data_IF_561053354934
#
_entry.id   IF_561053354934
#
_cell.length_a   1.000
_cell.length_b   1.000
_cell.length_c   1.000
_cell.angle_alpha   90.00
_cell.angle_beta   90.00
_cell.angle_gamma   90.00
#
_symmetry.space_group_name_H-M   'P 1'
#
loop_
_entity.id
_entity.type
_entity.pdbx_description
1 polymer ?
#
# COMPACT_ATOMS: atom_id res chain seq x y z
N UNK A 1 17.92 -4.55 -20.17
CA UNK A 1 19.42 -4.64 -19.79
C UNK A 1 19.61 -5.66 -18.74
N UNK A 2 19.82 -7.09 -19.28
CA UNK A 2 20.05 -7.79 -18.15
C UNK A 2 20.96 -6.99 -17.01
N UNK A 3 20.49 -7.22 -16.19
CA UNK A 3 21.01 -6.80 -14.66
C UNK A 3 21.27 -7.55 -13.95
N UNK A 4 22.43 -7.98 -13.11
CA UNK A 4 22.69 -9.10 -12.29
C UNK A 4 23.20 -8.44 -11.24
N UNK A 5 22.92 -8.64 -10.04
CA UNK A 5 23.07 -8.59 -8.41
C UNK A 5 23.21 -9.70 -7.59
N UNK A 6 24.62 -10.19 -7.34
CA UNK A 6 25.00 -10.80 -6.36
C UNK A 6 25.52 -10.35 -5.44
N UNK A 7 24.52 -10.84 -4.10
CA UNK A 7 25.07 -10.74 -2.66
C UNK A 7 25.97 -11.56 -2.20
N UNK A 8 26.71 -11.93 -1.62
CA UNK A 8 28.08 -12.54 -0.87
C UNK A 8 28.00 -12.58 0.44
N UNK A 9 27.99 -13.50 1.20
CA UNK A 9 28.50 -13.42 2.66
C UNK A 9 27.19 -12.63 3.57
N UNK A 10 25.95 -13.56 2.85
CA UNK A 10 24.50 -12.90 4.08
C UNK A 10 24.55 -14.50 4.74
N UNK A 11 23.78 -14.04 5.82
CA UNK A 11 22.98 -14.55 6.87
C UNK A 11 21.68 -14.85 5.98
N UNK A 12 21.05 -16.00 5.61
CA UNK A 12 20.03 -16.07 5.18
C UNK A 12 18.85 -16.67 5.66
N UNK A 13 17.33 -16.00 5.72
CA UNK A 13 16.46 -16.18 6.18
C UNK A 13 15.39 -15.77 5.22
N UNK A 14 14.88 -17.20 4.65
CA UNK A 14 14.10 -17.70 3.81
C UNK A 14 12.36 -17.45 3.52
N UNK A 15 11.81 -17.15 5.09
CA UNK A 15 11.04 -16.78 5.22
C UNK A 15 9.68 -18.01 5.55
N UNK A 16 10.04 -19.25 5.89
CA UNK A 16 9.72 -20.62 5.68
C UNK A 16 10.16 -20.83 6.95
N UNK A 17 11.83 -21.19 7.11
CA UNK A 17 12.08 -22.03 8.28
C UNK A 17 12.49 -21.05 9.42
N UNK A 18 12.63 -21.76 10.34
CA UNK A 18 12.69 -20.95 11.54
C UNK A 18 14.19 -21.10 11.68
N UNK A 19 15.16 -21.49 11.21
CA UNK A 19 16.39 -21.36 10.86
C UNK A 19 17.32 -20.71 9.56
N UNK A 20 18.14 -19.71 9.79
CA UNK A 20 18.94 -19.06 8.70
C UNK A 20 20.36 -19.93 8.60
N UNK A 21 21.07 -19.86 7.60
CA UNK A 21 22.17 -20.21 6.44
C UNK A 21 22.78 -19.21 6.27
N UNK A 22 24.38 -19.35 6.28
CA UNK A 22 25.25 -18.75 5.63
C UNK A 22 25.27 -18.84 4.39
N UNK A 23 25.28 -18.22 3.63
CA UNK A 23 25.29 -18.38 1.79
C UNK A 23 25.15 -17.03 0.93
N UNK A 24 25.19 -17.21 -0.32
CA UNK A 24 25.13 -16.51 -0.87
C UNK A 24 23.94 -16.22 -2.28
N UNK A 25 23.90 -15.07 -2.98
CA UNK A 25 22.19 -15.01 -3.72
C UNK A 25 22.61 -14.71 -5.31
N UNK A 26 21.93 -15.14 -6.51
CA UNK A 26 21.99 -14.15 -7.49
C UNK A 26 21.09 -13.72 -7.74
N UNK A 27 20.79 -12.61 -8.04
CA UNK A 27 19.42 -11.68 -8.36
C UNK A 27 19.97 -12.16 -9.87
N UNK A 28 18.68 -12.14 -10.91
CA UNK A 28 18.92 -11.75 -12.44
C UNK A 28 18.00 -10.76 -12.96
N UNK A 29 17.87 -10.06 -13.50
CA UNK A 29 17.06 -8.78 -13.56
C UNK A 29 16.04 -8.53 -12.13
N UNK A 30 14.86 -9.27 -12.45
CA UNK A 30 13.80 -9.23 -11.10
C UNK A 30 13.38 -10.63 -10.15
N UNK A 31 14.15 -11.51 -10.26
CA UNK A 31 14.23 -12.57 -9.82
C UNK A 31 15.53 -13.25 -9.16
N UNK A 32 15.09 -13.87 -8.27
CA UNK A 32 16.12 -14.49 -7.31
C UNK A 32 16.32 -15.58 -8.24
N UNK A 33 17.24 -15.88 -8.81
CA UNK A 33 17.73 -16.90 -9.58
C UNK A 33 18.31 -18.39 -8.95
N UNK A 34 19.42 -18.00 -8.05
CA UNK A 34 20.06 -18.84 -7.34
C UNK A 34 20.44 -18.56 -6.10
N UNK A 35 20.46 -19.76 -4.85
CA UNK A 35 20.88 -19.17 -3.65
C UNK A 35 21.75 -20.86 -3.79
N UNK A 36 22.78 -20.47 -2.81
CA UNK A 36 23.48 -21.30 -2.17
C UNK A 36 24.37 -21.04 -1.00
N UNK A 37 25.01 -22.00 -0.49
CA UNK A 37 26.36 -22.18 0.49
C UNK A 37 27.62 -21.85 0.26
N UNK A 38 27.68 -22.78 -0.97
CA UNK A 38 28.59 -22.30 -2.06
C UNK A 38 28.92 -21.24 -2.38
N UNK A 39 30.35 -20.27 -3.11
CA UNK A 39 30.03 -19.45 -3.97
C UNK A 39 29.35 -19.38 -5.60
N UNK A 40 28.75 -18.56 -5.80
CA UNK A 40 28.48 -18.26 -7.00
C UNK A 40 29.20 -17.99 -8.21
N UNK A 41 29.83 -18.86 -9.08
CA UNK A 41 30.15 -18.38 -10.22
C UNK A 41 29.07 -16.96 -11.20
N UNK A 42 29.82 -16.04 -11.58
CA UNK A 42 29.01 -15.16 -12.26
C UNK A 42 30.01 -15.45 -14.10
N UNK A 43 29.10 -15.70 -14.76
CA UNK A 43 29.96 -15.51 -16.07
C UNK A 43 30.54 -14.42 -16.56
N UNK A 44 32.24 -14.22 -16.90
CA UNK A 44 32.61 -12.85 -17.08
C UNK A 44 32.36 -12.16 -18.29
N UNK A 45 30.89 -12.37 -18.77
CA UNK A 45 31.12 -11.79 -20.29
C UNK A 45 30.03 -10.88 -19.98
N UNK A 46 29.32 -10.42 -18.42
CA UNK A 46 28.15 -9.78 -18.17
C UNK A 46 28.26 -8.88 -17.03
N UNK A 47 28.09 -7.91 -16.47
CA UNK A 47 28.62 -7.38 -15.75
C UNK A 47 27.70 -7.57 -15.03
N UNK A 48 28.15 -7.76 -13.44
CA UNK A 48 27.37 -8.52 -12.43
C UNK A 48 27.83 -7.27 -11.23
N UNK A 49 26.80 -6.56 -10.53
CA UNK A 49 26.75 -5.79 -9.27
C UNK A 49 26.70 -7.06 -8.06
N UNK A 50 27.76 -6.65 -7.18
CA UNK A 50 28.82 -7.43 -6.22
C UNK A 50 28.47 -6.85 -4.49
N UNK A 51 27.58 -7.08 -3.64
CA UNK A 51 27.32 -6.61 -2.96
C UNK A 51 28.23 -7.78 -1.88
N UNK A 52 29.06 -7.08 -1.19
CA UNK A 52 29.58 -8.30 0.45
C UNK A 52 28.54 -8.13 1.60
N UNK A 53 27.50 -8.96 2.01
CA UNK A 53 26.70 -8.54 2.52
C UNK A 53 27.50 -8.54 4.56
N UNK A 54 28.83 -8.89 4.16
CA UNK A 54 29.67 -9.37 5.37
C UNK A 54 29.11 -9.60 6.76
N UNK A 55 28.20 -10.77 6.64
CA UNK A 55 27.74 -11.57 7.62
C UNK A 55 25.99 -11.31 7.93
N UNK A 56 25.61 -9.78 7.37
CA UNK A 56 24.06 -9.48 7.51
C UNK A 56 23.07 -10.20 7.32
N UNK A 57 22.09 -9.82 7.76
CA UNK A 57 20.87 -10.80 7.82
C UNK A 57 20.07 -10.05 5.98
N UNK A 58 19.94 -11.03 5.32
CA UNK A 58 18.90 -10.98 3.65
C UNK A 58 17.50 -11.89 4.10
N UNK A 59 16.76 -11.10 4.13
CA UNK A 59 15.29 -11.71 4.37
C UNK A 59 14.52 -11.24 3.06
N UNK A 60 13.86 -11.95 3.20
CA UNK A 60 12.21 -11.27 2.25
C UNK A 60 11.92 -10.26 3.02
N UNK A 61 11.22 -9.12 1.67
CA UNK A 61 10.76 -7.51 2.22
C UNK A 61 9.41 -8.09 3.05
N UNK A 62 9.38 -6.79 4.31
CA UNK A 62 8.33 -6.85 4.80
C UNK A 62 6.77 -6.93 4.06
N UNK A 63 5.59 -7.34 4.91
CA UNK A 63 4.73 -6.63 4.42
C UNK A 63 3.99 -6.05 5.42
N UNK A 64 3.12 -4.86 5.65
CA UNK A 64 2.15 -4.44 6.03
C UNK A 64 1.34 -4.92 5.55
N UNK A 65 0.08 -5.76 6.69
CA UNK A 65 -1.38 -6.17 6.29
C UNK A 65 -2.28 -5.30 6.26
N UNK A 66 -1.93 -3.73 7.00
CA UNK A 66 -2.82 -2.78 7.77
C UNK A 66 -2.57 -1.34 7.50
N UNK A 67 -2.34 -0.72 6.14
CA UNK A 67 -1.32 0.48 6.56
C UNK A 67 -2.43 1.50 5.40
N UNK A 68 -2.26 2.68 5.54
CA UNK A 68 -3.26 3.92 4.98
C UNK A 68 -2.30 4.88 4.55
N UNK A 69 -2.16 5.04 3.00
CA UNK A 69 -1.29 5.79 2.37
C UNK A 69 -1.58 7.12 2.81
N UNK A 70 -2.25 7.46 3.15
CA UNK A 70 -3.41 9.15 3.22
C UNK A 70 -3.08 9.80 4.58
N UNK A 71 -3.48 8.15 5.44
CA UNK A 71 -4.11 8.55 6.80
C UNK A 71 -2.80 8.71 7.79
N UNK A 72 -1.78 7.88 7.22
CA UNK A 72 0.00 7.55 8.24
C UNK A 72 0.30 9.42 8.01
N UNK A 73 0.31 9.86 7.09
CA UNK A 73 0.98 10.75 6.97
C UNK A 73 0.28 12.39 6.85
N UNK A 74 -0.94 12.50 6.66
CA UNK A 74 -2.11 13.85 6.95
C UNK A 74 -2.71 13.90 8.00
N UNK A 75 -3.00 14.97 8.71
CA UNK A 75 -3.64 15.30 9.58
C UNK A 75 -5.13 14.84 9.19
N UNK A 76 -6.63 14.87 9.89
CA UNK A 76 -7.58 14.70 9.78
C UNK A 76 -8.04 15.84 9.03
N UNK A 77 -7.60 17.34 9.64
CA UNK A 77 -7.98 18.58 9.00
C UNK A 77 -7.03 18.58 7.18
N UNK A 78 -6.02 18.19 6.77
CA UNK A 78 -5.47 18.43 5.82
C UNK A 78 -6.14 17.00 4.49
N UNK A 79 -7.19 16.24 5.31
CA UNK A 79 -7.30 14.99 4.50
C UNK A 79 -9.14 15.59 4.31
N UNK A 80 -9.69 16.74 5.31
CA UNK A 80 -11.28 16.64 5.29
C UNK A 80 -11.46 17.96 4.57
N UNK A 81 -10.41 18.84 4.68
CA UNK A 81 -10.50 20.44 4.23
C UNK A 81 -8.99 20.90 3.73
N UNK A 82 -8.08 19.99 3.39
CA UNK A 82 -7.09 20.65 2.82
C UNK A 82 -6.74 20.38 1.36
N UNK A 83 -5.80 20.84 0.72
CA UNK A 83 -5.67 20.54 -0.49
C UNK A 83 -5.26 19.36 -0.64
N UNK A 84 -6.37 18.90 -2.14
CA UNK A 84 -6.18 17.48 -2.24
C UNK A 84 -4.46 17.02 -2.98
N UNK A 85 -4.07 17.97 -3.57
CA UNK A 85 -2.74 17.26 -4.61
C UNK A 85 -1.73 17.59 -3.24
N UNK A 86 -1.90 17.91 -2.36
CA UNK A 86 -1.04 18.34 -0.94
C UNK A 86 -1.36 16.79 0.10
N UNK A 87 -1.82 16.36 -0.21
CA UNK A 87 -2.16 14.71 0.60
C UNK A 87 -1.66 14.04 -0.35
N UNK A 88 -1.56 14.12 -1.88
CA UNK A 88 -0.98 13.03 -2.29
C UNK A 88 0.14 13.25 -2.61
N UNK A 89 0.84 14.28 -2.55
CA UNK A 89 2.33 14.61 -2.56
C UNK A 89 2.69 13.58 -1.23
N UNK A 90 2.39 13.94 -0.14
CA UNK A 90 2.97 13.13 1.04
C UNK A 90 2.61 12.17 1.24
N UNK A 91 1.65 11.51 1.03
CA UNK A 91 0.91 9.86 0.12
C UNK A 91 2.37 9.54 -0.63
N UNK A 92 2.94 9.88 -1.43
CA UNK A 92 3.66 9.41 -2.63
C UNK A 92 5.48 9.49 -1.37
N UNK A 93 5.26 10.68 -0.61
CA UNK A 93 6.70 10.69 0.08
C UNK A 93 6.88 9.66 1.41
N UNK A 94 5.51 9.38 2.23
CA UNK A 94 5.34 8.26 3.12
C UNK A 94 5.17 6.86 2.31
N UNK A 95 5.38 6.74 0.77
CA UNK A 95 5.41 5.70 0.28
C UNK A 95 6.71 5.35 -0.13
N UNK A 96 7.82 6.05 -0.43
CA UNK A 96 8.88 5.96 -0.18
C UNK A 96 9.74 5.85 0.70
N UNK A 97 9.63 6.54 1.92
CA UNK A 97 10.17 5.91 3.28
C UNK A 97 9.63 4.85 4.03
N UNK A 98 8.18 4.31 3.39
CA UNK A 98 7.67 2.88 3.55
C UNK A 98 8.69 1.85 2.97
N UNK A 99 9.02 2.30 2.22
CA UNK A 99 10.10 1.16 1.26
C UNK A 99 11.31 1.14 1.99
N UNK A 100 11.85 1.93 2.51
CA UNK A 100 12.81 2.28 3.02
C UNK A 100 13.20 1.83 4.50
N UNK A 101 11.98 1.85 5.01
CA UNK A 101 11.81 1.03 6.21
C UNK A 101 11.88 -0.75 5.98
N UNK A 102 11.69 -0.87 5.02
CA UNK A 102 11.91 -2.87 4.39
C UNK A 102 10.19 -3.22 3.75
N UNK A 103 9.61 -2.00 3.99
CA UNK A 103 8.19 -2.87 3.04
C UNK A 103 8.27 -2.89 1.95
N UNK A 104 8.21 -4.10 1.62
CA UNK A 104 8.38 -4.25 0.11
C UNK A 104 7.06 -4.25 -0.67
N UNK A 105 5.54 -4.97 0.11
CA UNK A 105 4.20 -5.06 -0.01
C UNK A 105 3.74 -4.66 0.98
N UNK A 106 2.48 -4.01 0.24
CA UNK A 106 1.51 -3.42 1.59
C UNK A 106 0.22 -3.67 1.06
N UNK A 107 -0.74 -3.79 2.00
CA UNK A 107 -2.28 -3.90 1.99
C UNK A 107 -2.59 -2.38 2.41
N UNK A 108 -3.45 -1.68 1.42
CA UNK A 108 -3.65 -0.50 2.01
C UNK A 108 -5.29 -0.89 2.18
N UNK A 109 -5.33 -0.25 3.16
CA UNK A 109 -6.81 -0.36 4.23
C UNK A 109 -8.28 0.43 3.78
N UNK A 110 -7.56 2.04 3.05
CA UNK A 110 -8.56 2.19 2.64
C UNK A 110 -7.90 3.46 2.19
N UNK A 111 -8.86 4.65 1.66
CA UNK A 111 -8.00 6.27 0.93
C UNK A 111 -8.04 6.01 -0.56
N UNK A 112 -8.06 6.98 -1.15
CA UNK A 112 -7.70 7.13 -2.67
C UNK A 112 -6.50 6.85 -3.22
N UNK A 113 -5.92 5.57 -3.09
CA UNK A 113 -5.00 5.02 -3.27
C UNK A 113 -4.28 4.97 -4.80
N UNK A 114 -5.18 4.49 -5.55
CA UNK A 114 -4.82 3.92 -7.03
C UNK A 114 -3.87 5.00 -7.57
N UNK A 115 -4.12 5.62 -8.02
CA UNK A 115 -3.26 7.11 -8.11
C UNK A 115 -1.69 6.95 -8.13
N UNK A 116 -1.38 6.70 -6.60
CA UNK A 116 -0.36 6.38 -5.87
C UNK A 116 0.34 5.19 -6.30
N UNK A 117 -0.53 4.23 -6.43
CA UNK A 117 -0.60 2.26 -7.14
C UNK A 117 -0.13 2.56 -8.41
N UNK A 118 -0.38 3.37 -9.20
CA UNK A 118 -0.24 3.65 -10.75
C UNK A 118 1.10 4.07 -10.60
N UNK A 119 1.32 5.47 -10.22
CA UNK A 119 2.78 5.80 -10.12
C UNK A 119 3.92 4.93 -9.71
N UNK A 120 3.61 4.38 -8.39
CA UNK A 120 4.64 3.57 -8.21
C UNK A 120 4.92 2.12 -9.57
N UNK A 121 3.51 1.36 -9.72
CA UNK A 121 3.67 0.38 -10.92
C UNK A 121 4.38 1.07 -12.23
N UNK A 122 4.68 2.39 -12.44
CA UNK A 122 4.81 2.89 -13.30
C UNK A 122 6.03 3.36 -13.56
N UNK A 123 6.98 2.98 -12.25
CA UNK A 123 8.33 3.45 -11.90
C UNK A 123 8.52 5.35 -11.79
N UNK A 124 6.78 6.09 -11.86
CA UNK A 124 7.52 6.98 -11.64
C UNK A 124 7.63 7.50 -10.10
N UNK A 125 7.37 6.66 -9.15
CA UNK A 125 7.69 6.91 -8.07
C UNK A 125 7.90 5.85 -7.55
N UNK A 126 8.87 5.93 -6.41
CA UNK A 126 9.65 4.43 -5.33
C UNK A 126 8.39 4.43 -4.54
N UNK A 127 7.86 3.11 -3.99
CA UNK A 127 7.46 2.59 -2.84
C UNK A 127 7.03 1.30 -2.68
N UNK A 128 6.35 0.73 -1.99
CA UNK A 128 6.07 -0.76 -2.17
C UNK A 128 5.02 -0.97 -3.21
N UNK A 129 5.02 -2.53 -2.98
CA UNK A 129 3.85 -2.98 -4.16
C UNK A 129 2.66 -2.48 -3.15
N UNK A 130 1.56 -2.07 -4.13
CA UNK A 130 0.51 -1.52 -3.09
C UNK A 130 -1.04 -2.37 -3.74
N UNK A 131 -1.31 -2.70 -2.66
CA UNK A 131 -2.56 -4.00 -2.77
C UNK A 131 -4.06 -3.30 -2.34
N UNK A 132 -4.84 -2.92 -3.03
CA UNK A 132 -5.57 -1.04 -2.86
C UNK A 132 -6.85 -1.81 -2.41
N UNK A 133 -7.73 -1.33 -1.16
CA UNK A 133 -8.92 -1.07 -0.98
C UNK A 133 -9.87 -0.69 -1.67
N UNK A 134 -9.23 1.07 -2.26
CA UNK A 134 -10.10 2.22 -2.21
C UNK A 134 -10.98 2.57 -1.36
N UNK A 135 -12.05 3.38 -1.95
CA UNK A 135 -12.77 3.90 -0.53
C UNK A 135 -13.74 3.30 0.52
N UNK A 136 -13.54 3.54 1.79
CA UNK A 136 -13.88 2.79 2.86
C UNK A 136 -15.63 2.99 3.06
N UNK A 137 -16.08 1.86 2.79
CA UNK A 137 -17.30 1.35 2.84
C UNK A 137 -18.28 1.54 3.98
N UNK A 138 -18.53 1.97 4.52
CA UNK A 138 -19.29 2.65 6.00
C UNK A 138 -20.92 3.04 5.57
N UNK A 139 -21.62 2.40 6.73
CA UNK A 139 -23.03 2.58 6.83
C UNK A 139 -23.31 4.27 7.32
N UNK A 140 -24.08 4.88 7.19
CA UNK A 140 -24.59 5.83 7.70
C UNK A 140 -24.43 6.34 9.12
N UNK A 141 -23.85 7.36 9.79
CA UNK A 141 -23.44 7.15 11.22
C UNK A 141 -22.18 6.35 11.41
N UNK A 142 -21.99 5.83 10.47
CA UNK A 142 -20.66 4.59 10.96
C UNK A 142 -19.33 5.17 10.97
N UNK A 143 -17.95 3.93 11.59
CA UNK A 143 -17.00 4.68 11.67
C UNK A 143 -16.35 5.53 10.33
N UNK A 144 -16.73 5.07 9.33
CA UNK A 144 -16.09 5.61 7.80
C UNK A 144 -17.22 6.66 7.59
N UNK A 145 -17.60 7.06 8.42
CA UNK A 145 -19.12 8.65 8.01
C UNK A 145 -18.40 9.82 8.50
N UNK A 146 -17.34 10.24 7.57
CA UNK A 146 -16.28 11.36 7.87
C UNK A 146 -17.30 12.31 7.72
N UNK A 147 -18.28 12.61 7.03
CA UNK A 147 -18.71 14.03 6.93
C UNK A 147 -19.34 14.99 7.96
N UNK A 148 -19.08 16.11 7.14
CA UNK A 148 -19.13 17.30 8.83
C UNK A 148 -20.61 17.34 9.00
N UNK A 149 -20.93 17.77 10.30
CA UNK A 149 -22.62 17.85 10.53
C UNK A 149 -23.35 18.63 9.92
N UNK A 150 -22.58 19.79 8.95
CA UNK A 150 -23.24 20.03 7.71
C UNK A 150 -23.88 19.47 6.78
N UNK A 151 -22.72 18.74 6.03
CA UNK A 151 -23.11 17.83 4.86
C UNK A 151 -24.48 16.79 4.97
N UNK A 152 -24.72 17.13 4.13
CA UNK A 152 -26.00 15.84 4.01
C UNK A 152 -25.93 14.66 3.13
N UNK A 153 -26.26 13.93 3.43
CA UNK A 153 -26.55 12.56 3.25
C UNK A 153 -26.81 12.94 1.23
N UNK A 154 -26.03 11.39 0.85
CA UNK A 154 -26.72 11.43 -0.56
C UNK A 154 -28.26 11.61 -0.64
N UNK A 155 -28.71 12.23 -2.02
CA UNK A 155 -30.12 11.90 -2.58
C UNK A 155 -31.08 12.31 -1.98
N UNK A 156 -31.06 13.62 -1.34
CA UNK A 156 -32.05 14.53 -0.58
C UNK A 156 -32.39 15.53 -0.91
N UNK A 157 -31.11 15.97 -1.90
CA UNK A 157 -31.87 17.49 -2.64
C UNK A 157 -31.27 18.09 -3.51
N UNK A 158 -30.53 16.94 -4.67
CA UNK A 158 -29.53 17.45 -5.75
C UNK A 158 -28.49 17.42 -5.47
N UNK A 159 -28.02 17.62 -3.73
CA UNK A 159 -26.98 17.99 -3.67
C UNK A 159 -25.23 17.36 -3.77
N UNK A 160 -24.29 17.63 -3.92
CA UNK A 160 -23.58 16.84 -4.26
C UNK A 160 -23.11 15.95 -3.15
N UNK A 161 -21.87 15.02 -4.04
CA UNK A 161 -21.37 14.21 -2.90
C UNK A 161 -20.97 14.98 -1.75
N UNK A 162 -20.48 14.35 -0.23
CA UNK A 162 -19.77 14.80 0.94
C UNK A 162 -18.55 15.09 0.40
N UNK A 163 -17.96 15.65 0.57
CA UNK A 163 -16.16 15.65 0.26
C UNK A 163 -15.73 14.90 0.91
N UNK A 164 -15.59 13.46 1.61
CA UNK A 164 -15.05 12.39 2.15
C UNK A 164 -15.06 11.28 0.43
N UNK A 165 -16.29 11.28 0.03
CA UNK A 165 -16.69 10.37 -1.03
C UNK A 165 -16.17 10.94 -2.07
N UNK A 166 -16.11 12.06 -2.48
CA UNK A 166 -15.46 12.82 -3.91
C UNK A 166 -14.20 12.60 -3.90
N UNK A 167 -13.01 13.03 -2.63
CA UNK A 167 -11.67 12.18 -2.35
C UNK A 167 -11.70 11.26 -2.90
N UNK A 168 -12.71 10.01 -2.34
CA UNK A 168 -12.48 8.78 -2.67
C UNK A 168 -11.66 7.74 -1.56
N UNK A 169 -12.12 8.83 -0.07
CA UNK A 169 -11.64 8.37 1.41
C UNK A 169 -12.80 7.46 2.03
N UNK A 170 -14.21 7.45 1.57
CA UNK A 170 -15.01 6.66 2.24
C UNK A 170 -15.93 6.64 1.39
N UNK A 171 -16.94 5.97 0.97
CA UNK A 171 -17.94 5.74 0.70
C UNK A 171 -19.27 5.61 1.64
N UNK A 172 -20.36 5.92 1.68
CA UNK A 172 -21.27 5.79 2.78
C UNK A 172 -22.60 5.17 1.60
N UNK A 173 -22.95 3.71 2.60
CA UNK A 173 -23.74 2.88 1.50
C UNK A 173 -24.54 2.53 3.10
N UNK A 174 -25.77 2.34 2.80
CA UNK A 174 -26.79 2.28 4.10
C UNK A 174 -27.77 0.84 2.47
N UNK A 175 -27.67 -0.47 3.33
CA UNK A 175 -28.55 -1.37 2.65
C UNK A 175 -27.72 -2.29 1.77
N UNK A 176 -28.08 -3.16 1.12
CA UNK A 176 -27.29 -4.42 0.44
C UNK A 176 -27.10 -3.51 -1.12
N UNK A 177 -27.63 -2.89 -1.87
CA UNK A 177 -27.60 -2.26 -3.05
C UNK A 177 -26.68 -1.20 -3.11
N UNK A 178 -26.81 -0.77 -2.00
CA UNK A 178 -26.28 0.59 -2.12
C UNK A 178 -24.52 -0.01 -1.59
N UNK A 179 -24.50 -1.08 -0.91
CA UNK A 179 -23.13 -1.48 -0.74
C UNK A 179 -22.54 -2.37 -2.06
N UNK A 180 -23.36 -2.84 -2.46
CA UNK A 180 -22.88 -4.11 -3.65
C UNK A 180 -22.64 -2.74 -4.77
N UNK A 181 -23.18 -1.96 -5.54
CA UNK A 181 -22.73 -1.07 -5.95
C UNK A 181 -21.18 0.13 -5.37
N UNK A 182 -21.02 0.28 -4.30
CA UNK A 182 -20.06 0.51 -3.73
C UNK A 182 -18.52 -0.39 -3.80
N UNK A 183 -19.02 -2.04 -4.02
CA UNK A 183 -17.88 -2.40 -4.22
C UNK A 183 -17.70 -2.59 -5.17
N UNK A 184 -18.45 -2.76 -6.50
CA UNK A 184 -18.30 -2.71 -7.57
C UNK A 184 -17.86 -1.72 -7.98
N UNK A 185 -17.98 -0.10 -7.77
CA UNK A 185 -16.75 0.56 -8.09
C UNK A 185 -15.94 0.67 -7.83
N UNK A 186 -15.12 0.30 -6.28
CA UNK A 186 -13.63 0.24 -5.54
C UNK A 186 -12.95 -0.92 -6.98
N UNK A 187 -14.02 -2.52 -7.34
CA UNK A 187 -13.14 -3.20 -8.10
C UNK A 187 -13.01 -2.65 -9.53
N UNK A 188 -14.04 -1.85 -9.94
CA UNK A 188 -13.71 -1.28 -11.34
C UNK A 188 -12.62 0.15 -10.92
N UNK A 189 -12.20 0.45 -10.16
CA UNK A 189 -11.02 0.78 -9.89
C UNK A 189 -9.73 0.28 -9.79
N UNK A 190 -9.71 -0.75 -9.69
CA UNK A 190 -8.46 -1.80 -9.54
C UNK A 190 -8.52 -2.05 -7.95
N UNK A 191 -9.69 -2.20 -7.19
CA UNK A 191 -9.01 -2.80 -5.56
C UNK A 191 -9.14 -3.84 -5.51
N UNK A 192 -7.79 -4.67 -4.75
CA UNK A 192 -7.53 -5.69 -4.93
C UNK A 192 -8.52 -6.64 -3.74
N UNK A 193 -8.98 -5.67 -2.47
CA UNK A 193 -9.24 -6.35 -1.99
C UNK A 193 -10.57 -5.00 -1.47
N UNK A 194 -11.77 -5.31 -0.39
CA UNK A 194 -12.90 -4.58 -0.09
C UNK A 194 -12.52 -4.33 1.45
N UNK A 195 -12.46 -2.87 2.05
CA UNK A 195 -12.87 -2.53 3.88
C UNK A 195 -14.05 -2.36 3.65
N UNK A 196 -14.87 -2.66 4.48
CA UNK A 196 -16.16 -2.81 5.03
C UNK A 196 -15.43 -1.87 6.70
N UNK A 197 -16.34 -1.15 7.13
CA UNK A 197 -16.38 -0.34 8.33
C UNK A 197 -17.92 -1.06 9.02
N UNK A 198 -17.52 -2.28 9.94
CA UNK A 198 -19.16 -2.24 10.16
C UNK A 198 -19.10 -2.00 11.66
N UNK A 199 -18.31 -1.89 12.51
CA UNK A 199 -18.44 -1.45 13.64
C UNK A 199 -17.60 0.40 13.77
N UNK A 200 -17.27 0.63 15.39
CA UNK A 200 -17.07 1.64 15.20
C UNK A 200 -15.52 1.16 15.76
N UNK A 201 -14.99 2.73 16.00
CA UNK A 201 -13.33 2.91 15.89
C UNK A 201 -12.93 4.13 16.91
N UNK A 202 -11.90 4.33 17.16
CA UNK A 202 -11.15 5.42 17.79
C UNK A 202 -11.88 7.15 17.39
N UNK A 203 -12.18 6.83 15.84
CA UNK A 203 -12.69 7.99 15.27
C UNK A 203 -13.93 8.36 14.59
N UNK A 204 -14.75 7.81 15.57
CA UNK A 204 -16.13 7.73 15.27
C UNK A 204 -16.54 8.34 16.31
N UNK A 205 -17.50 9.16 15.90
CA UNK A 205 -18.25 10.21 16.39
C UNK A 205 -19.54 9.86 16.88
N UNK A 206 -20.19 8.66 16.73
CA UNK A 206 -21.69 8.01 16.69
C UNK A 206 -21.70 6.28 16.75
N UNK A 207 -20.70 5.68 17.32
CA UNK A 207 -20.63 4.34 17.89
C UNK A 207 -21.75 3.41 18.52
#
# INVERSE_FOLDING_TARGET
>A
MDSQLLLNNVEIFNGKDARTFSGNLLIRNNRIETISAAPIETPSERPVTVIDGKGRFLMPGLIDAHWHAYLCCNTMTDLLAGDPSYTHLMAGREAAETLQRGFTAIRDAGGPVFGLKRAIDSGTLRGPRIYPSGAMISQTSGHGDFRMIYEHAHGGCGCEMAHVEQIGASKIADGADAVTAAVRENLRQGASQIKLMAGGGAASLYD
#
